data_IF_432705787024
#
_entry.id   IF_432705787024
#
_cell.length_a   1.000
_cell.length_b   1.000
_cell.length_c   1.000
_cell.angle_alpha   90.00
_cell.angle_beta   90.00
_cell.angle_gamma   90.00
#
_symmetry.space_group_name_H-M   'P 1'
#
loop_
_entity.id
_entity.type
_entity.pdbx_description
1 polymer ?
#
# COMPACT_ATOMS: atom_id res chain seq x y z
N UNK A 1 7.74 -6.15 -16.46
CA UNK A 1 7.24 -5.64 -17.52
C UNK A 1 5.69 -5.16 -18.18
N UNK A 2 5.61 -4.58 -18.87
CA UNK A 2 3.85 -4.54 -19.22
C UNK A 2 3.18 -5.59 -19.19
N UNK A 3 3.50 -6.88 -19.93
CA UNK A 3 2.88 -8.34 -19.66
C UNK A 3 2.92 -8.86 -18.68
N UNK A 4 4.21 -8.36 -17.81
CA UNK A 4 3.92 -8.87 -16.10
C UNK A 4 2.11 -8.12 -15.15
N UNK A 5 2.27 -6.42 -15.72
CA UNK A 5 0.81 -6.02 -15.49
C UNK A 5 0.02 -6.21 -15.86
N UNK A 6 -0.09 -6.75 -16.71
CA UNK A 6 -1.40 -6.99 -17.61
C UNK A 6 -1.66 -8.29 -17.04
N UNK A 7 -0.83 -9.01 -16.67
CA UNK A 7 -1.08 -10.69 -16.14
C UNK A 7 -1.57 -10.44 -14.42
N UNK A 8 -0.75 -9.65 -14.22
CA UNK A 8 -1.66 -9.42 -12.62
C UNK A 8 -2.65 -8.84 -12.51
N UNK A 9 -2.67 -7.57 -13.27
CA UNK A 9 -4.12 -7.19 -13.39
C UNK A 9 -5.36 -7.68 -13.73
N UNK A 10 -5.27 -9.29 -14.47
CA UNK A 10 -6.32 -9.98 -15.17
C UNK A 10 -6.30 -10.66 -14.14
N UNK A 11 -6.17 -11.08 -12.82
CA UNK A 11 -5.97 -11.71 -11.76
C UNK A 11 -6.90 -10.79 -10.28
N UNK A 12 -7.07 -9.45 -10.65
CA UNK A 12 -7.63 -8.24 -10.13
C UNK A 12 -6.24 -7.52 -8.93
N UNK A 13 -5.05 -7.75 -9.04
CA UNK A 13 -4.29 -7.16 -8.66
C UNK A 13 -3.85 -5.42 -8.96
N UNK A 14 -3.99 -4.44 -7.81
CA UNK A 14 -4.26 -3.19 -8.09
C UNK A 14 -2.97 -2.35 -7.51
N UNK A 15 -2.13 -3.01 -6.72
CA UNK A 15 -0.94 -2.54 -6.61
C UNK A 15 0.17 -3.93 -6.17
N UNK A 16 1.47 -3.65 -6.00
CA UNK A 16 2.51 -4.07 -5.78
C UNK A 16 3.37 -4.04 -4.88
N UNK A 17 3.82 -4.11 -3.23
CA UNK A 17 4.50 -4.36 -2.18
C UNK A 17 5.29 -5.12 -2.09
N UNK A 18 6.07 -5.12 -0.85
CA UNK A 18 7.11 -6.28 -0.63
C UNK A 18 6.96 -6.87 0.61
N UNK A 19 6.22 -6.47 1.63
CA UNK A 19 6.14 -6.52 3.08
C UNK A 19 4.67 -7.30 3.57
N UNK A 20 3.61 -6.65 3.17
CA UNK A 20 1.99 -7.12 3.56
C UNK A 20 2.00 -8.63 3.75
N UNK A 21 2.11 -9.33 2.49
CA UNK A 21 2.51 -11.00 2.60
C UNK A 21 3.30 -11.65 3.72
N UNK A 22 4.27 -10.59 4.23
CA UNK A 22 5.11 -11.20 5.46
C UNK A 22 4.05 -10.40 6.24
N UNK A 23 3.69 -10.20 6.95
CA UNK A 23 3.03 -8.86 7.72
C UNK A 23 1.84 -9.67 7.71
N UNK A 24 1.44 -10.12 7.45
CA UNK A 24 -0.29 -11.07 7.16
C UNK A 24 0.10 -12.29 7.79
N UNK A 25 1.37 -13.09 7.15
CA UNK A 25 1.90 -14.18 7.77
C UNK A 25 1.83 -13.98 9.20
N UNK A 26 2.89 -13.00 9.64
CA UNK A 26 2.94 -13.15 10.94
C UNK A 26 1.76 -12.85 11.98
N UNK A 27 1.13 -11.95 11.35
CA UNK A 27 -0.69 -11.58 12.10
C UNK A 27 -1.23 -12.84 12.48
N UNK A 28 -1.63 -13.96 11.31
CA UNK A 28 -2.09 -14.99 11.40
C UNK A 28 -1.47 -16.10 12.36
N UNK A 29 0.03 -16.05 12.58
CA UNK A 29 0.79 -16.81 13.36
C UNK A 29 1.06 -16.75 14.83
N UNK A 30 0.92 -15.27 15.02
CA UNK A 30 0.78 -14.58 16.32
C UNK A 30 -0.72 -14.28 16.88
N UNK A 31 -1.33 -14.59 15.94
CA UNK A 31 -3.13 -14.61 16.45
C UNK A 31 -2.97 -12.78 16.89
N UNK A 32 -2.67 -11.81 16.05
CA UNK A 32 -2.38 -10.21 16.14
C UNK A 32 -3.63 -9.82 14.97
N UNK A 33 -3.92 -8.77 15.34
CA UNK A 33 -5.20 -7.89 14.61
C UNK A 33 -4.12 -6.88 14.09
N UNK A 34 -4.42 -6.65 12.43
CA UNK A 34 -3.14 -6.35 11.26
C UNK A 34 -3.75 -6.08 10.47
N UNK A 35 -4.13 -4.81 9.98
CA UNK A 35 -4.36 -4.09 8.49
C UNK A 35 -2.94 -3.49 8.23
N UNK A 36 -3.12 -3.26 6.91
CA UNK A 36 -2.14 -2.59 5.74
C UNK A 36 -2.42 -1.39 5.32
N UNK A 37 -2.12 -0.06 5.50
CA UNK A 37 -2.63 0.89 4.24
C UNK A 37 -1.35 0.91 3.88
N UNK A 38 -1.29 0.70 2.02
CA UNK A 38 -0.35 1.28 1.09
C UNK A 38 -0.37 2.15 0.35
N UNK A 39 0.01 3.20 0.39
CA UNK A 39 0.13 4.25 0.08
C UNK A 39 0.65 4.59 -1.65
N UNK A 40 0.14 4.34 -2.68
CA UNK A 40 0.38 4.27 -4.05
C UNK A 40 1.16 5.64 -4.48
N UNK A 41 1.92 5.28 -4.57
CA UNK A 41 3.41 6.46 -4.83
C UNK A 41 3.96 6.34 -6.33
N UNK A 42 3.46 5.57 -7.13
CA UNK A 42 4.05 5.36 -7.95
C UNK A 42 3.38 4.46 -9.44
N UNK A 43 3.37 4.13 -10.50
CA UNK A 43 3.09 3.77 -11.86
C UNK A 43 4.11 2.62 -12.44
N UNK A 44 5.22 2.33 -11.69
CA UNK A 44 6.29 1.16 -11.53
C UNK A 44 7.31 1.52 -12.51
N UNK A 45 7.23 3.33 -12.93
CA UNK A 45 8.09 4.25 -13.78
C UNK A 45 7.69 4.71 -15.04
N UNK A 46 6.28 4.43 -15.36
CA UNK A 46 5.20 4.54 -16.64
C UNK A 46 5.18 6.16 -17.10
N UNK A 47 5.67 6.53 -15.79
CA UNK A 47 5.14 8.72 -16.16
C UNK A 47 6.50 8.94 -16.00
N UNK A 48 6.21 10.37 -16.55
CA UNK A 48 7.87 11.21 -15.81
C UNK A 48 7.94 11.63 -14.79
N UNK A 49 8.71 11.94 -13.71
CA UNK A 49 8.62 12.00 -12.39
C UNK A 49 7.77 11.25 -11.27
N UNK A 50 7.70 9.56 -11.88
CA UNK A 50 7.07 8.59 -11.20
C UNK A 50 7.16 8.91 -9.41
N UNK A 51 8.18 8.97 -9.19
CA UNK A 51 9.08 8.82 -8.27
C UNK A 51 9.14 9.58 -7.18
N UNK A 52 8.57 10.68 -7.38
CA UNK A 52 8.68 11.90 -6.10
C UNK A 52 7.21 10.78 -5.29
N UNK A 53 7.28 11.06 -3.62
CA UNK A 53 6.88 10.34 -3.26
C UNK A 53 6.66 11.03 -1.92
N UNK A 54 6.85 12.61 -2.02
CA UNK A 54 6.63 13.35 -0.83
C UNK A 54 5.53 14.35 0.18
N UNK A 55 5.42 15.29 -0.08
CA UNK A 55 4.46 16.23 -0.09
C UNK A 55 3.17 16.16 -0.94
N UNK A 56 3.91 16.41 -1.86
CA UNK A 56 3.56 16.91 -3.23
C UNK A 56 2.55 15.67 -3.64
N UNK A 57 2.91 14.88 -3.39
CA UNK A 57 2.15 13.20 -3.53
C UNK A 57 1.16 12.57 -2.53
N UNK A 58 1.00 13.69 -1.29
CA UNK A 58 0.07 13.29 -0.72
C UNK A 58 0.46 12.02 0.67
N UNK A 59 1.50 12.15 0.98
CA UNK A 59 2.08 11.39 1.68
C UNK A 59 1.32 12.24 3.45
N UNK A 60 1.35 13.13 3.49
CA UNK A 60 0.20 13.65 4.56
C UNK A 60 -0.94 13.51 4.79
N UNK A 61 -1.66 13.00 3.50
CA UNK A 61 -3.19 12.74 3.82
C UNK A 61 -2.99 11.46 3.78
N UNK A 62 -2.04 10.54 3.62
CA UNK A 62 -2.21 9.32 3.87
C UNK A 62 -2.01 8.92 5.54
N UNK A 63 -0.79 9.49 6.31
CA UNK A 63 -0.58 9.86 7.46
C UNK A 63 -1.93 10.48 8.27
N UNK A 64 -2.75 11.13 7.96
CA UNK A 64 -4.36 11.21 8.52
C UNK A 64 -5.22 10.45 8.07
N UNK A 65 -5.53 9.93 7.21
CA UNK A 65 -6.44 8.10 7.33
C UNK A 65 -5.43 6.99 7.83
N UNK A 66 -4.21 7.02 8.10
CA UNK A 66 -3.96 6.08 9.59
C UNK A 66 -4.07 6.54 10.94
N UNK A 67 -3.53 7.63 11.01
CA UNK A 67 -4.17 8.70 12.46
C UNK A 67 -5.89 8.43 12.75
N UNK A 68 -6.75 8.70 11.89
CA UNK A 68 -7.81 8.48 11.94
C UNK A 68 -8.92 7.14 11.76
N UNK A 69 -8.09 6.25 11.08
CA UNK A 69 -8.51 4.83 11.36
C UNK A 69 -7.94 4.33 12.73
N UNK A 70 -6.55 4.77 13.95
CA UNK A 70 -6.25 4.40 14.68
C UNK A 70 -6.95 5.11 15.56
N UNK A 71 -7.71 6.47 15.57
CA UNK A 71 -8.29 7.26 16.48
C UNK A 71 -9.95 6.07 16.48
N UNK A 72 -10.22 5.70 15.67
CA UNK A 72 -11.67 5.43 15.11
C UNK A 72 -11.63 3.80 16.02
N UNK A 73 -10.58 2.77 16.18
CA UNK A 73 -10.39 1.43 16.33
C UNK A 73 -9.89 1.19 17.92
N UNK A 74 -8.99 2.93 18.37
CA UNK A 74 -8.55 2.75 19.72
C UNK A 74 -9.17 3.33 20.56
N UNK A 75 -11.05 3.52 20.36
CA UNK A 75 -11.62 3.93 21.52
C UNK A 75 -12.38 2.60 22.21
#
# INVERSE_FOLDING_TARGET
TAESIAAMSAKGLLAVEMEAAALYAFARARGKAVVCFAHVTNQMGRIEQDFEKGEADGTVDALAVIHRAAEAILR
#
